data_IF_812793289714
#
_entry.id   IF_812793289714
#
_cell.length_a   1.000
_cell.length_b   1.000
_cell.length_c   1.000
_cell.angle_alpha   90.00
_cell.angle_beta   90.00
_cell.angle_gamma   90.00
#
_symmetry.space_group_name_H-M   'P 1'
#
loop_
_entity.id
_entity.type
_entity.pdbx_description
1 polymer ?
#
# COMPACT_ATOMS: atom_id res chain seq x y z
N UNK A 1 -0.02 -20.03 -1.47
CA UNK A 1 -0.37 -19.85 -0.76
C UNK A 1 -2.13 -20.19 -1.13
N UNK A 2 -2.82 -21.13 -0.77
CA UNK A 2 -4.14 -20.60 -1.49
C UNK A 2 -5.37 -20.05 -1.70
N UNK A 3 -6.32 -19.74 -2.27
CA UNK A 3 -6.93 -18.69 -2.52
C UNK A 3 -8.02 -18.28 -1.56
N UNK A 4 -8.47 -18.85 -0.67
CA UNK A 4 -8.71 -19.14 0.66
C UNK A 4 -8.35 -18.81 1.44
N UNK A 5 -7.41 -19.31 1.55
CA UNK A 5 -6.33 -18.97 2.66
C UNK A 5 -6.32 -17.20 2.73
N UNK A 6 -5.91 -16.71 1.29
CA UNK A 6 -5.72 -15.13 1.36
C UNK A 6 -7.10 -14.55 1.55
N UNK A 7 -8.29 -14.83 1.12
CA UNK A 7 -9.13 -13.58 1.51
C UNK A 7 -9.84 -14.39 3.11
N UNK A 8 -8.99 -15.59 3.75
CA UNK A 8 -9.68 -15.54 5.01
C UNK A 8 -8.39 -14.33 5.15
N UNK A 9 -7.45 -14.66 5.46
CA UNK A 9 -6.58 -13.72 5.54
C UNK A 9 -6.54 -12.08 5.52
N UNK A 10 -7.18 -11.79 4.82
CA UNK A 10 -7.56 -10.29 4.20
C UNK A 10 -8.58 -10.12 5.31
N UNK A 11 -9.82 -10.66 5.54
CA UNK A 11 -10.71 -10.73 6.53
C UNK A 11 -9.98 -10.58 8.27
N UNK A 12 -9.34 -11.26 8.35
CA UNK A 12 -8.71 -11.89 9.43
C UNK A 12 -7.57 -10.26 9.88
N UNK A 13 -7.15 -9.06 8.37
CA UNK A 13 -6.11 -8.42 8.73
C UNK A 13 -4.73 -9.31 9.00
N UNK A 14 -4.54 -9.89 7.98
CA UNK A 14 -3.08 -10.66 7.95
C UNK A 14 -2.74 -9.85 6.90
N UNK A 15 -1.25 -9.16 7.53
CA UNK A 15 -0.48 -8.25 6.46
C UNK A 15 0.11 -9.36 5.35
N UNK A 16 0.61 -10.43 5.70
CA UNK A 16 1.05 -11.27 4.64
C UNK A 16 -0.01 -11.60 3.83
N UNK A 17 -1.50 -12.25 3.92
CA UNK A 17 -2.25 -12.02 3.06
C UNK A 17 -2.85 -10.96 2.42
N UNK A 18 -2.95 -9.76 2.68
CA UNK A 18 -3.18 -8.67 1.65
C UNK A 18 -1.95 -7.81 1.00
N UNK A 19 -0.61 -8.32 1.41
CA UNK A 19 0.38 -8.26 0.59
C UNK A 19 0.91 -9.03 -0.38
N UNK A 20 0.33 -10.48 -0.51
CA UNK A 20 0.49 -11.48 -1.10
C UNK A 20 -0.95 -11.26 -2.57
N UNK A 21 -2.21 -11.00 -2.19
CA UNK A 21 -3.00 -10.24 -2.74
C UNK A 21 -2.72 -9.18 -3.44
N UNK A 22 -2.41 -8.18 -3.04
CA UNK A 22 -1.36 -7.14 -3.41
C UNK A 22 -0.98 -7.42 -4.65
N UNK A 23 0.15 -8.75 -4.63
CA UNK A 23 0.80 -8.98 -5.66
C UNK A 23 0.65 -9.72 -6.83
N UNK A 24 -0.35 -10.73 -6.39
CA UNK A 24 -1.37 -11.50 -7.49
C UNK A 24 -1.85 -9.97 -8.27
N UNK A 25 -2.40 -9.26 -7.82
CA UNK A 25 -3.31 -8.17 -8.38
C UNK A 25 -2.23 -6.92 -9.10
N UNK A 26 -1.41 -7.18 -8.97
CA UNK A 26 -0.41 -6.56 -9.75
C UNK A 26 0.75 -6.90 -10.69
N UNK A 27 0.17 -8.23 -10.85
CA UNK A 27 1.10 -9.20 -11.96
C UNK A 27 -0.16 -9.91 -12.49
N UNK A 28 -1.59 -9.36 -12.41
CA UNK A 28 -2.62 -9.64 -13.09
C UNK A 28 -2.75 -11.31 -12.78
N UNK A 29 -2.27 -11.89 -12.12
CA UNK A 29 -2.69 -13.34 -12.12
C UNK A 29 -3.88 -14.16 -12.04
N UNK A 30 -4.48 -15.38 -12.53
CA UNK A 30 -5.33 -15.44 -12.24
C UNK A 30 -6.36 -15.81 -11.39
N UNK A 31 -5.83 -15.69 -10.14
CA UNK A 31 -6.31 -15.41 -8.71
C UNK A 31 -7.08 -14.06 -8.69
N UNK A 32 -6.18 -13.03 -9.08
CA UNK A 32 -6.58 -11.24 -9.18
C UNK A 32 -8.28 -11.27 -9.24
N UNK A 33 -8.81 -11.44 -10.28
CA UNK A 33 -10.17 -11.62 -10.44
C UNK A 33 -10.96 -12.33 -9.49
N UNK A 34 -10.60 -13.26 -8.85
CA UNK A 34 -11.27 -14.01 -7.80
C UNK A 34 -10.92 -13.40 -6.74
N UNK A 35 -9.86 -13.03 -6.30
CA UNK A 35 -9.70 -12.04 -5.19
C UNK A 35 -10.52 -10.73 -5.27
N UNK A 36 -10.46 -9.81 -5.88
CA UNK A 36 -11.23 -8.97 -6.20
C UNK A 36 -12.85 -9.20 -5.97
N UNK A 37 -13.43 -9.88 -6.66
CA UNK A 37 -14.57 -10.61 -6.45
C UNK A 37 -14.84 -10.68 -4.95
N UNK A 38 -14.46 -11.62 -4.59
CA UNK A 38 -14.79 -11.89 -3.10
C UNK A 38 -14.83 -10.96 -1.52
N UNK A 39 -13.55 -10.00 -2.29
CA UNK A 39 -13.72 -9.30 -1.36
C UNK A 39 -14.52 -7.81 -1.61
N UNK A 40 -15.35 -7.94 -2.67
CA UNK A 40 -15.50 -6.61 -3.34
C UNK A 40 -16.63 -5.86 -2.44
N UNK A 41 -17.52 -6.53 -2.32
CA UNK A 41 -18.47 -6.36 -0.94
C UNK A 41 -18.02 -5.74 0.16
N UNK A 42 -17.02 -5.64 0.69
CA UNK A 42 -16.40 -5.67 2.01
C UNK A 42 -15.19 -3.95 1.91
N UNK A 43 -15.66 -3.46 0.03
CA UNK A 43 -14.69 -2.44 -0.18
C UNK A 43 -15.46 -1.26 0.20
N UNK A 44 -15.05 -0.22 0.14
CA UNK A 44 -15.77 1.44 0.11
C UNK A 44 -15.58 2.17 1.56
N UNK A 45 -15.29 1.25 2.34
CA UNK A 45 -15.60 2.14 3.51
C UNK A 45 -14.42 2.71 4.16
N UNK A 46 -13.20 2.54 3.65
CA UNK A 46 -11.72 3.68 3.73
C UNK A 46 -11.88 5.22 3.39
N UNK A 47 -11.36 5.56 3.55
CA UNK A 47 -11.12 7.60 3.66
C UNK A 47 -9.79 7.20 2.69
N UNK A 48 -9.78 7.40 1.32
CA UNK A 48 -8.45 7.48 0.59
C UNK A 48 -7.82 8.86 0.70
N UNK A 49 -6.32 9.21 0.75
CA UNK A 49 -5.80 10.65 0.53
C UNK A 49 -4.71 10.21 -0.30
N UNK A 50 -4.30 10.68 -1.22
CA UNK A 50 -3.48 11.04 -1.91
C UNK A 50 -2.66 12.09 -1.86
N UNK A 51 -1.56 11.63 -1.81
CA UNK A 51 -0.50 12.90 -1.41
C UNK A 51 0.89 12.67 -2.80
N UNK A 52 0.90 13.84 -3.15
CA UNK A 52 1.69 13.90 -4.84
C UNK A 52 2.95 15.04 -4.58
N UNK A 53 3.69 15.29 -4.74
CA UNK A 53 4.76 16.04 -5.63
C UNK A 53 5.88 16.00 -5.78
N UNK A 54 6.64 17.06 -6.44
CA UNK A 54 8.12 16.39 -7.10
C UNK A 54 9.19 15.84 -5.14
N UNK A 55 10.24 15.62 -5.43
CA UNK A 55 10.95 14.89 -4.35
C UNK A 55 11.61 16.20 -3.51
N UNK A 56 11.29 16.79 -2.30
CA UNK A 56 12.18 16.97 -1.38
C UNK A 56 10.73 18.30 -1.13
N UNK A 57 9.85 17.86 -1.40
CA UNK A 57 8.25 18.69 -0.91
C UNK A 57 8.07 18.61 0.69
N UNK A 58 8.33 17.48 1.02
CA UNK A 58 7.63 17.25 2.25
C UNK A 58 6.78 16.01 2.55
N UNK A 59 6.44 15.17 1.48
CA UNK A 59 5.77 14.05 1.36
C UNK A 59 6.05 12.94 2.23
N UNK A 60 6.99 12.23 2.74
CA UNK A 60 7.11 11.79 3.43
C UNK A 60 6.59 12.06 5.09
N UNK A 61 7.33 13.27 5.44
CA UNK A 61 7.23 13.84 6.17
C UNK A 61 5.75 14.50 6.68
N UNK A 62 4.64 14.63 6.12
CA UNK A 62 3.81 14.95 6.02
C UNK A 62 2.65 12.69 6.40
N UNK A 63 3.17 12.23 5.33
CA UNK A 63 2.69 11.07 5.73
C UNK A 63 2.99 10.52 6.70
N UNK A 64 3.86 10.96 7.27
CA UNK A 64 4.74 10.01 8.66
C UNK A 64 3.36 11.05 9.98
N UNK A 65 3.29 12.13 9.92
CA UNK A 65 2.49 13.04 11.00
C UNK A 65 1.04 12.51 10.57
N UNK A 66 0.55 12.10 9.03
CA UNK A 66 -0.41 12.10 9.35
C UNK A 66 -0.83 10.08 9.98
N UNK A 67 0.02 9.16 9.72
CA UNK A 67 0.45 8.42 10.69
C UNK A 67 -0.32 8.59 11.40
N UNK A 68 1.01 8.87 12.32
CA UNK A 68 1.08 8.95 14.35
C UNK A 68 0.00 9.86 14.20
N UNK A 69 -0.95 10.62 13.58
CA UNK A 69 -2.26 11.59 14.13
C UNK A 69 -3.29 10.24 14.07
N UNK A 70 -3.51 9.36 13.15
CA UNK A 70 -4.92 8.51 12.56
C UNK A 70 -4.41 7.47 13.79
N UNK A 71 -3.31 7.04 14.03
CA UNK A 71 -3.09 5.99 15.08
C UNK A 71 -3.32 6.34 16.50
N UNK A 72 -3.14 7.71 16.97
CA UNK A 72 -3.73 8.26 18.15
C UNK A 72 -4.80 7.91 18.41
N UNK A 73 -5.55 8.49 17.20
CA UNK A 73 -7.06 8.11 16.89
C UNK A 73 -7.53 6.84 16.96
N UNK A 74 -7.17 5.62 17.64
CA UNK A 74 -7.09 4.11 17.37
C UNK A 74 -7.56 3.71 15.88
N UNK A 75 -7.17 4.58 14.92
CA UNK A 75 -7.71 4.13 13.54
C UNK A 75 -6.35 3.21 12.96
N UNK A 76 -7.15 2.83 12.16
CA UNK A 76 -6.09 2.11 11.10
C UNK A 76 -5.64 2.53 9.83
N UNK A 77 -4.08 2.62 9.23
CA UNK A 77 -3.97 3.03 7.86
C UNK A 77 -2.79 2.27 7.19
N UNK A 78 -3.54 2.45 6.12
CA UNK A 78 -2.65 1.37 4.82
C UNK A 78 -2.07 2.48 4.69
N UNK A 79 -0.67 2.70 3.91
CA UNK A 79 -0.10 3.38 3.13
C UNK A 79 0.63 2.57 2.07
N UNK A 80 0.16 3.08 0.52
CA UNK A 80 0.47 2.61 -1.03
C UNK A 80 1.23 3.67 -1.42
N UNK A 81 3.30 3.11 -1.34
CA UNK A 81 3.68 4.18 -1.78
C UNK A 81 4.07 3.84 -3.07
N UNK A 82 4.14 4.36 -4.36
CA UNK A 82 4.17 4.49 -5.61
C UNK A 82 5.29 4.72 -5.91
N UNK A 83 6.55 4.49 -6.64
CA UNK A 83 7.74 4.70 -6.38
C UNK A 83 7.45 5.17 -8.70
N UNK A 84 7.35 6.48 -8.95
CA UNK A 84 7.58 6.58 -10.17
C UNK A 84 8.84 6.25 -10.98
N UNK A 85 9.62 5.89 -10.05
CA UNK A 85 11.16 5.90 -10.73
C UNK A 85 11.75 4.91 -10.92
N UNK A 86 12.57 4.42 -11.98
CA UNK A 86 12.74 2.78 -12.25
C UNK A 86 13.87 2.13 -10.99
N UNK A 87 14.05 0.80 -11.03
CA UNK A 87 14.65 0.11 -9.86
C UNK A 87 15.56 1.11 -8.81
N UNK A 88 16.25 1.69 -9.99
CA UNK A 88 17.67 2.58 -10.51
C UNK A 88 17.65 3.66 -9.43
N UNK A 89 16.51 4.57 -9.56
CA UNK A 89 16.46 5.64 -8.57
C UNK A 89 16.39 5.61 -7.26
N UNK A 90 16.39 4.71 -6.88
CA UNK A 90 16.00 3.55 -5.26
C UNK A 90 16.59 4.87 -3.96
N UNK A 91 16.82 5.69 -4.28
CA UNK A 91 17.47 6.62 -3.60
C UNK A 91 15.94 7.52 -2.66
N UNK A 92 15.16 7.73 -3.08
CA UNK A 92 14.29 8.28 -2.84
C UNK A 92 13.10 7.17 -2.13
N UNK A 93 12.95 5.91 -3.26
CA UNK A 93 12.12 4.93 -1.75
C UNK A 93 12.96 4.26 -0.78
N UNK A 94 13.64 3.98 -0.79
CA UNK A 94 14.83 3.58 0.35
C UNK A 94 14.57 4.70 1.88
N UNK A 95 14.61 6.15 0.94
CA UNK A 95 14.74 7.49 2.22
C UNK A 95 12.83 6.97 2.37
N UNK A 96 12.31 7.41 1.73
CA UNK A 96 10.86 7.24 2.52
C UNK A 96 10.28 5.80 3.02
N UNK A 97 10.80 4.51 3.09
CA UNK A 97 11.17 3.54 3.58
C UNK A 97 11.55 3.31 5.22
N UNK A 98 12.51 4.38 4.94
CA UNK A 98 13.98 4.62 6.13
C UNK A 98 12.75 5.85 7.62
N UNK A 99 12.66 6.40 6.59
CA UNK A 99 11.57 7.43 7.41
C UNK A 99 10.41 6.98 8.05
N UNK A 100 9.71 5.88 7.36
CA UNK A 100 8.51 5.05 8.01
C UNK A 100 8.99 3.88 8.76
N UNK A 101 9.89 3.26 8.98
CA UNK A 101 10.64 2.56 9.94
C UNK A 101 9.95 2.42 11.64
N UNK A 102 9.21 3.47 11.88
CA UNK A 102 8.75 3.57 13.06
C UNK A 102 7.61 2.79 12.94
N UNK A 103 6.93 3.04 12.03
CA UNK A 103 5.62 2.19 11.99
C UNK A 103 5.68 1.04 11.56
N UNK A 104 6.72 0.34 10.91
CA UNK A 104 6.93 -0.83 10.28
C UNK A 104 5.86 -2.22 11.59
N UNK A 105 6.48 -2.06 12.67
CA UNK A 105 5.56 -2.78 14.10
C UNK A 105 4.68 -2.27 14.20
N UNK A 106 4.04 -1.32 14.38
CA UNK A 106 2.83 -1.02 14.31
C UNK A 106 1.86 -1.92 13.86
N UNK A 107 1.03 -2.43 14.26
CA UNK A 107 0.14 -3.93 13.95
C UNK A 107 -1.02 -2.86 13.28
N UNK A 108 -1.44 -1.79 13.47
CA UNK A 108 -2.44 -0.67 13.02
C UNK A 108 -2.01 -0.07 11.48
N UNK A 109 -0.57 -0.25 11.41
CA UNK A 109 0.03 -0.06 9.43
C UNK A 109 0.41 -0.70 9.06
N UNK A 110 -0.04 -0.87 7.82
CA UNK A 110 0.38 -1.66 6.62
C UNK A 110 1.10 -0.77 5.58
N UNK A 111 2.14 -1.18 5.42
CA UNK A 111 2.78 -0.19 4.52
C UNK A 111 3.63 -1.44 3.39
N UNK A 112 3.10 -0.94 1.77
CA UNK A 112 3.61 -1.83 0.79
C UNK A 112 4.03 -0.82 -0.20
N UNK A 113 5.15 -0.85 -0.91
CA UNK A 113 5.52 -0.21 -1.94
C UNK A 113 4.84 -0.83 -3.45
N UNK A 114 4.48 -0.20 -4.76
CA UNK A 114 4.22 -0.51 -5.61
C UNK A 114 4.72 0.91 -6.74
N UNK A 115 5.70 -0.50 -7.82
CA UNK A 115 6.47 -0.11 -9.28
C UNK A 115 5.24 0.95 -10.13
N UNK A 116 4.85 2.02 -10.52
CA UNK A 116 4.31 2.49 -11.73
C UNK A 116 4.28 2.00 -12.71
N UNK A 117 5.39 1.60 -13.12
CA UNK A 117 5.82 0.93 -14.18
C UNK A 117 5.74 1.70 -15.55
N UNK A 118 6.28 2.78 -14.96
CA UNK A 118 6.17 4.24 -16.26
C UNK A 118 5.11 4.72 -16.82
N UNK A 119 4.12 4.94 -16.08
CA UNK A 119 2.57 5.03 -16.12
C UNK A 119 2.71 6.46 -15.55
N UNK A 120 2.40 7.72 -17.05
CA UNK A 120 2.42 8.79 -16.47
C UNK A 120 1.43 9.39 -15.45
N UNK A 121 2.00 10.29 -14.20
CA UNK A 121 1.06 10.66 -13.57
C UNK A 121 1.56 9.85 -12.02
N UNK A 122 2.42 8.59 -12.27
CA UNK A 122 3.07 8.26 -11.03
C UNK A 122 2.37 7.28 -10.47
N UNK A 123 1.24 7.19 -10.99
CA UNK A 123 0.32 5.98 -10.13
C UNK A 123 0.35 4.41 -10.94
N UNK A 124 0.55 3.85 -10.37
CA UNK A 124 0.85 1.75 -11.21
C UNK A 124 -0.68 1.72 -11.36
N UNK A 125 -0.54 0.70 -12.39
CA UNK A 125 -1.74 0.33 -12.71
C UNK A 125 -2.63 -0.57 -12.62
N UNK A 126 -2.08 -1.20 -11.79
CA UNK A 126 -2.96 -1.93 -10.25
C UNK A 126 -3.32 -1.02 -9.13
N UNK A 127 -2.94 0.12 -8.88
CA UNK A 127 -3.27 1.07 -8.01
C UNK A 127 -4.82 1.66 -8.29
N UNK A 128 -5.50 1.67 -8.79
CA UNK A 128 -6.93 2.08 -8.89
C UNK A 128 -7.54 0.87 -9.10
#
# INVERSE_FOLDING_TARGET
MKTEDIINGIFSSSFKAVSSAITDIEHKTPLANQILSEIYNKTGNAYRIGITGPPGAGKSTLTNSLIHNIRQNNKTVAVLCIDPSSPFSGGSVLGDRIRMLEHYMDKGVFIRSMASRNVSGGLAVAAS
#
